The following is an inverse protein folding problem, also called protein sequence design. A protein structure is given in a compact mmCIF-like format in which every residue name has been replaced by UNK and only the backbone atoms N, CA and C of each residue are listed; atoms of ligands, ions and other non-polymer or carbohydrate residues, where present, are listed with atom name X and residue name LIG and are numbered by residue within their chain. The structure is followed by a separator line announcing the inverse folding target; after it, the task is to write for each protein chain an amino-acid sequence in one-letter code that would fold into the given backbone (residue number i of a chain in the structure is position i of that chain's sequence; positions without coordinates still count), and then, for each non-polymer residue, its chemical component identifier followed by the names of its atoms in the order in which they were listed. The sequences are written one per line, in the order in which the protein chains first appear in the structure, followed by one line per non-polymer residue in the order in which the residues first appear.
data_IF_877601547523
#
_entry.id   IF_877601547523
#
_cell.length_a   1.000
_cell.length_b   1.000
_cell.length_c   1.000
_cell.angle_alpha   90.00
_cell.angle_beta   90.00
_cell.angle_gamma   90.00
#
_symmetry.space_group_name_H-M   'P 1'
#
loop_
_entity.id
_entity.type
_entity.pdbx_description
1 polymer ?
#
# COMPACT_ATOMS: atom_id res chain seq x y z
N UNK A 1 -25.13 -41.05 23.74
CA UNK A 1 -24.21 -39.94 23.09
C UNK A 1 -24.79 -39.03 21.88
N UNK A 2 -25.46 -37.91 21.89
CA UNK A 2 -26.13 -37.35 20.96
C UNK A 2 -25.01 -37.24 19.80
N UNK A 3 -25.78 -37.39 18.62
CA UNK A 3 -24.97 -37.30 17.24
C UNK A 3 -24.57 -35.86 16.71
N UNK A 4 -23.63 -35.34 17.50
CA UNK A 4 -23.52 -33.54 16.61
C UNK A 4 -22.79 -33.77 15.41
N UNK A 5 -24.20 -34.01 14.50
CA UNK A 5 -23.45 -34.01 13.16
C UNK A 5 -23.40 -32.21 12.70
N UNK A 6 -21.77 -32.36 12.46
CA UNK A 6 -21.22 -30.98 12.58
C UNK A 6 -22.89 -30.50 11.58
N UNK A 7 -22.65 -28.97 12.56
CA UNK A 7 -24.35 -27.92 12.06
C UNK A 7 -23.90 -27.23 10.57
N UNK A 8 -22.47 -27.05 10.59
CA UNK A 8 -21.86 -26.27 9.29
C UNK A 8 -21.97 -27.54 7.92
N UNK A 9 -21.76 -29.06 8.27
CA UNK A 9 -22.00 -30.06 7.01
C UNK A 9 -23.65 -30.09 6.90
N UNK A 10 -24.80 -29.70 7.32
CA UNK A 10 -26.04 -29.79 7.13
C UNK A 10 -26.86 -28.08 6.58
N UNK A 11 -25.90 -27.41 6.40
CA UNK A 11 -26.15 -26.35 5.67
C UNK A 11 -26.28 -26.44 4.78
N UNK A 12 -27.53 -25.31 3.95
CA UNK A 12 -27.79 -25.16 2.50
C UNK A 12 -26.30 -24.80 1.52
N UNK A 13 -26.01 -25.43 0.48
CA UNK A 13 -25.14 -25.82 -0.27
C UNK A 13 -24.94 -23.90 -0.37
N UNK A 14 -25.84 -23.02 -0.93
CA UNK A 14 -25.42 -21.55 -0.66
C UNK A 14 -24.83 -20.99 0.22
N UNK A 15 -25.19 -21.50 1.74
CA UNK A 15 -24.75 -20.72 2.55
C UNK A 15 -23.87 -20.96 2.79
N UNK A 16 -23.21 -22.47 2.61
CA UNK A 16 -21.48 -22.98 2.70
C UNK A 16 -20.70 -22.09 1.88
N UNK A 17 -21.52 -21.93 0.38
CA UNK A 17 -20.35 -21.09 -0.27
C UNK A 17 -20.32 -19.40 -0.06
N UNK A 18 -21.17 -19.09 0.35
CA UNK A 18 -21.47 -17.76 0.51
C UNK A 18 -20.20 -17.57 2.16
N UNK A 19 -20.41 -18.41 2.99
CA UNK A 19 -19.20 -19.03 3.90
C UNK A 19 -17.97 -18.88 3.27
N UNK A 20 -17.42 -19.84 2.51
CA UNK A 20 -16.29 -19.40 1.63
C UNK A 20 -16.03 -18.24 1.06
N UNK A 21 -16.87 -17.50 0.60
CA UNK A 21 -16.36 -15.80 0.20
C UNK A 21 -16.33 -15.35 0.89
N UNK A 22 -16.45 -15.12 2.54
CA UNK A 22 -16.80 -14.27 3.55
C UNK A 22 -15.11 -14.52 4.26
N UNK A 23 -14.92 -15.55 4.29
CA UNK A 23 -13.17 -15.84 4.23
C UNK A 23 -12.83 -14.64 3.92
N UNK A 24 -11.36 -14.66 5.22
CA UNK A 24 -10.48 -13.39 5.34
C UNK A 24 -9.72 -13.47 3.84
N UNK A 25 -9.02 -15.00 3.80
CA UNK A 25 -8.24 -15.05 2.87
C UNK A 25 -7.96 -16.59 2.36
N UNK A 26 -7.04 -16.72 0.99
CA UNK A 26 -7.32 -17.95 0.12
C UNK A 26 -6.56 -19.44 1.17
N UNK A 27 -5.37 -18.70 2.11
CA UNK A 27 -5.21 -19.63 3.30
C UNK A 27 -6.53 -20.34 3.83
N UNK A 28 -7.46 -19.62 4.55
CA UNK A 28 -8.55 -20.24 5.31
C UNK A 28 -9.17 -20.79 4.27
N UNK A 29 -9.73 -20.82 2.79
CA UNK A 29 -10.80 -21.24 2.33
C UNK A 29 -9.62 -22.87 1.96
N UNK A 30 -8.42 -22.81 1.84
CA UNK A 30 -7.98 -24.16 1.90
C UNK A 30 -7.83 -25.18 3.02
N UNK A 31 -7.77 -24.53 4.20
CA UNK A 31 -8.58 -24.80 5.24
C UNK A 31 -9.67 -25.45 5.28
N UNK A 32 -10.19 -24.86 5.36
CA UNK A 32 -11.83 -25.23 5.25
C UNK A 32 -12.40 -26.23 4.76
N UNK A 33 -11.82 -26.18 3.35
CA UNK A 33 -11.83 -27.00 2.57
C UNK A 33 -11.42 -28.29 2.68
N UNK A 34 -10.19 -28.72 3.25
CA UNK A 34 -9.40 -29.56 3.74
C UNK A 34 -10.07 -30.44 4.91
N UNK A 35 -11.20 -29.92 5.15
CA UNK A 35 -11.77 -30.75 6.87
C UNK A 35 -12.65 -31.71 6.09
N UNK A 36 -13.60 -32.04 5.29
CA UNK A 36 -13.68 -33.00 4.58
C UNK A 36 -14.63 -32.82 3.27
N UNK A 37 -14.57 -34.02 2.90
CA UNK A 37 -14.65 -34.22 1.35
C UNK A 37 -15.87 -33.63 0.88
N UNK A 38 -17.24 -33.35 1.71
CA UNK A 38 -17.99 -32.60 0.88
C UNK A 38 -17.98 -30.98 0.80
N UNK A 39 -16.80 -30.76 1.28
CA UNK A 39 -16.84 -29.11 1.65
C UNK A 39 -15.56 -29.21 0.39
N UNK A 40 -14.50 -30.51 0.67
CA UNK A 40 -13.89 -29.70 -0.78
C UNK A 40 -14.53 -30.17 -1.90
N UNK A 41 -15.45 -30.92 -2.69
CA UNK A 41 -16.35 -30.94 -3.52
C UNK A 41 -17.29 -29.57 -3.89
N UNK A 42 -17.45 -29.16 -2.94
CA UNK A 42 -18.29 -27.53 -3.14
C UNK A 42 -17.35 -26.53 -3.33
N UNK A 43 -16.29 -26.56 -2.91
CA UNK A 43 -14.90 -25.75 -3.24
C UNK A 43 -14.39 -25.83 -4.87
N UNK A 44 -14.61 -27.04 -5.16
CA UNK A 44 -14.05 -27.72 -6.19
C UNK A 44 -14.66 -26.99 -7.46
N UNK A 45 -16.37 -26.80 -7.20
CA UNK A 45 -17.31 -26.61 -8.00
C UNK A 45 -17.41 -25.01 -7.92
N UNK A 46 -16.99 -24.60 -7.10
CA UNK A 46 -17.01 -23.31 -6.80
C UNK A 46 -16.23 -21.93 -6.76
N UNK A 47 -14.98 -23.01 -7.25
CA UNK A 47 -13.71 -22.01 -6.54
C UNK A 47 -13.58 -21.03 -6.98
N UNK A 48 -13.87 -20.81 -8.85
CA UNK A 48 -13.47 -19.48 -9.50
C UNK A 48 -14.63 -18.34 -8.61
N UNK A 49 -15.52 -18.89 -8.10
CA UNK A 49 -16.43 -17.53 -7.12
C UNK A 49 -15.57 -17.34 -6.52
N UNK A 50 -15.27 -18.14 -5.42
CA UNK A 50 -14.73 -18.19 -4.27
C UNK A 50 -13.38 -17.16 -4.65
N UNK A 51 -12.34 -17.83 -5.08
CA UNK A 51 -11.15 -16.75 -5.53
C UNK A 51 -11.47 -15.30 -5.71
N UNK A 52 -12.40 -15.36 -6.91
CA UNK A 52 -12.77 -13.87 -7.55
C UNK A 52 -13.49 -13.20 -6.01
N UNK A 53 -14.33 -13.68 -4.98
CA UNK A 53 -14.24 -12.71 -4.29
C UNK A 53 -12.77 -12.13 -2.93
N UNK A 54 -11.98 -13.63 -2.79
CA UNK A 54 -10.87 -12.95 -2.29
C UNK A 54 -9.63 -12.36 -2.73
N UNK A 55 -9.93 -12.48 -4.58
CA UNK A 55 -9.21 -11.72 -5.02
C UNK A 55 -9.53 -9.93 -4.73
N UNK A 56 -10.81 -9.73 -5.36
CA UNK A 56 -11.85 -8.70 -4.92
C UNK A 56 -11.56 -7.55 -3.99
N UNK A 57 -11.56 -8.39 -2.79
CA UNK A 57 -11.17 -7.68 -1.72
C UNK A 57 -9.65 -7.75 -1.34
N UNK A 58 -8.70 -8.07 -1.63
CA UNK A 58 -7.34 -7.40 -1.88
C UNK A 58 -7.06 -6.20 -2.93
N UNK A 59 -7.92 -6.38 -4.02
CA UNK A 59 -7.86 -5.42 -5.07
C UNK A 59 -8.46 -4.20 -4.21
N UNK A 60 -9.33 -4.64 -3.87
CA UNK A 60 -10.43 -3.04 -3.62
C UNK A 60 -9.90 -2.39 -2.17
N UNK A 61 -8.89 -3.55 -1.26
CA UNK A 61 -8.45 -2.54 -0.60
C UNK A 61 -7.23 -1.90 -0.66
N UNK A 62 -6.05 -2.38 -1.99
CA UNK A 62 -5.35 -1.26 -2.35
C UNK A 62 -6.14 -0.34 -2.99
N UNK A 63 -6.98 -0.70 -3.81
CA UNK A 63 -7.34 0.78 -4.61
C UNK A 63 -7.96 1.94 -3.81
N UNK A 64 -8.82 1.33 -2.49
CA UNK A 64 -9.06 2.14 -1.96
C UNK A 64 -8.10 3.13 -1.14
N UNK A 65 -7.30 2.75 -0.72
CA UNK A 65 -6.09 3.22 -0.63
C UNK A 65 -5.04 4.00 -1.31
N UNK A 66 -5.07 3.86 -2.77
CA UNK A 66 -4.76 4.30 -3.66
C UNK A 66 -5.45 5.66 -3.86
N UNK A 67 -6.69 5.49 -4.25
CA UNK A 67 -8.13 6.54 -4.11
C UNK A 67 -7.89 7.96 -3.29
N UNK A 68 -7.52 7.06 -1.98
CA UNK A 68 -7.04 7.96 -0.55
C UNK A 68 -6.34 9.15 -1.11
N UNK A 69 -4.46 8.23 -1.25
CA UNK A 69 -3.62 9.35 -2.30
C UNK A 69 -3.40 9.72 -3.01
N UNK A 70 -4.80 10.28 -3.97
CA UNK A 70 -5.09 10.75 -4.78
C UNK A 70 -5.88 11.99 -4.24
N UNK A 71 -6.25 12.17 -3.10
CA UNK A 71 -6.98 12.99 -2.65
C UNK A 71 -5.99 14.04 -1.31
N UNK A 72 -5.28 13.53 -1.10
CA UNK A 72 -4.07 14.08 -0.41
C UNK A 72 -2.66 14.18 -1.43
N UNK A 73 -2.26 14.12 -2.45
CA UNK A 73 -1.15 14.28 -2.89
C UNK A 73 -0.74 13.71 -4.62
N UNK A 74 -1.18 12.37 -4.64
CA UNK A 74 -1.02 11.99 -5.83
C UNK A 74 -2.45 12.79 -6.71
N UNK A 75 -1.74 13.33 -8.14
CA UNK A 75 -2.52 13.35 -8.76
C UNK A 75 -3.70 12.26 -9.72
N UNK A 76 -4.92 12.82 -9.62
CA UNK A 76 -5.85 11.46 -9.92
C UNK A 76 -5.48 10.47 -11.18
N UNK A 77 -4.44 11.51 -12.27
CA UNK A 77 -3.98 10.89 -13.61
C UNK A 77 -3.02 9.96 -13.42
N UNK A 78 -2.37 9.65 -12.25
CA UNK A 78 -1.46 8.75 -12.26
C UNK A 78 -1.65 7.74 -12.41
N UNK A 79 -3.42 7.62 -11.39
CA UNK A 79 -3.73 6.33 -10.59
C UNK A 79 -4.17 5.77 -11.93
N UNK A 80 -3.85 4.29 -12.01
CA UNK A 80 -3.98 3.55 -13.68
C UNK A 80 -5.00 2.17 -12.80
N UNK A 81 -6.52 2.71 -13.63
CA UNK A 81 -7.06 1.50 -12.90
C UNK A 81 -7.10 0.35 -14.22
N UNK A 82 -7.23 -0.80 -13.50
CA UNK A 82 -7.22 -1.76 -14.34
C UNK A 82 -8.73 -1.77 -15.54
N UNK A 83 -8.95 -2.51 -16.49
CA UNK A 83 -10.25 -3.20 -17.29
C UNK A 83 -11.12 -3.88 -16.24
N UNK A 84 -12.64 -3.94 -16.59
CA UNK A 84 -12.95 -4.78 -16.06
C UNK A 84 -12.97 -6.29 -15.90
N UNK A 85 -11.97 -6.94 -16.82
CA UNK A 85 -11.26 -8.07 -16.74
C UNK A 85 -9.93 -8.10 -16.71
N UNK A 86 -9.04 -7.20 -15.92
CA UNK A 86 -7.53 -7.07 -15.44
C UNK A 86 -6.81 -6.66 -16.69
N UNK A 87 -5.55 -6.66 -16.64
CA UNK A 87 -4.80 -5.86 -17.64
C UNK A 87 -4.48 -7.27 -18.71
N UNK A 88 -4.91 -7.17 -20.08
CA UNK A 88 -4.79 -8.12 -20.34
C UNK A 88 -3.46 -9.02 -21.07
N UNK A 89 -1.84 -7.99 -20.73
CA UNK A 89 -1.06 -8.27 -21.06
C UNK A 89 -0.41 -9.46 -19.63
N UNK A 90 -1.27 -9.31 -18.02
CA UNK A 90 -0.73 -9.96 -16.88
C UNK A 90 -1.74 -11.33 -17.15
N UNK A 91 -0.62 -12.25 -17.73
CA UNK A 91 -1.85 -13.22 -18.02
C UNK A 91 -0.36 -14.39 -17.25
N UNK A 92 -0.83 -16.03 -16.76
CA UNK A 92 0.11 -16.38 -16.53
C UNK A 92 1.25 -17.63 -17.53
N UNK A 93 0.67 -17.15 -18.64
CA UNK A 93 2.19 -17.24 -19.64
C UNK A 93 3.15 -16.27 -20.27
N UNK A 94 2.42 -14.76 -19.60
CA UNK A 94 3.08 -13.70 -19.93
C UNK A 94 4.27 -14.00 -19.00
N UNK A 95 4.06 -14.55 -17.86
CA UNK A 95 4.34 -14.67 -16.42
C UNK A 95 5.57 -16.28 -16.92
N UNK A 96 5.15 -17.08 -17.50
CA UNK A 96 6.03 -18.28 -17.94
C UNK A 96 7.42 -18.19 -17.05
N UNK A 97 8.02 -19.53 -16.66
CA UNK A 97 9.30 -19.19 -15.43
C UNK A 97 9.42 -18.47 -14.65
N UNK A 98 8.41 -17.51 -14.29
CA UNK A 98 8.30 -16.86 -12.73
C UNK A 98 7.90 -18.47 -12.04
N UNK A 99 8.58 -18.96 -10.73
CA UNK A 99 7.59 -19.91 -10.20
C UNK A 99 6.32 -18.77 -8.98
N UNK A 100 5.55 -17.79 -9.59
CA UNK A 100 4.31 -17.93 -8.86
C UNK A 100 3.02 -18.27 -9.21
N UNK A 101 2.05 -18.38 -8.33
CA UNK A 101 0.85 -19.31 -8.38
C UNK A 101 0.34 -18.76 -9.47
N UNK A 102 -0.93 -19.38 -9.83
CA UNK A 102 -1.82 -18.40 -10.89
C UNK A 102 -2.79 -17.43 -10.15
N UNK A 103 -2.55 -17.69 -8.84
CA UNK A 103 -3.69 -16.90 -8.09
C UNK A 103 -3.07 -15.71 -7.77
N UNK A 104 -1.77 -15.15 -7.77
CA UNK A 104 -0.96 -13.94 -7.65
C UNK A 104 -0.80 -13.69 -8.65
N UNK A 105 -0.88 -14.17 -10.22
CA UNK A 105 -0.97 -13.65 -11.57
C UNK A 105 -2.84 -12.91 -11.52
N UNK A 106 -3.21 -13.53 -10.80
CA UNK A 106 -4.95 -13.42 -11.21
C UNK A 106 -4.94 -12.03 -9.98
N UNK A 107 -4.28 -11.73 -8.96
CA UNK A 107 -4.10 -10.30 -8.37
C UNK A 107 -3.59 -9.53 -9.23
N UNK A 108 -2.50 -9.20 -9.40
CA UNK A 108 -1.66 -8.85 -10.31
C UNK A 108 -2.40 -7.81 -11.35
N UNK A 109 -3.10 -8.88 -11.94
CA UNK A 109 -3.80 -8.55 -12.95
C UNK A 109 -5.12 -7.63 -12.66
N UNK A 110 -5.43 -7.28 -11.50
CA UNK A 110 -6.70 -6.86 -11.23
C UNK A 110 -6.11 -5.53 -10.30
N UNK A 111 -4.78 -5.24 -10.36
CA UNK A 111 -4.26 -4.47 -9.17
C UNK A 111 -4.38 -3.00 -9.97
N UNK A 112 -4.80 -1.44 -8.99
CA UNK A 112 -4.79 -0.67 -9.73
C UNK A 112 -2.92 -0.21 -9.51
N UNK A 113 -2.84 0.11 -10.48
CA UNK A 113 -1.20 1.16 -10.46
C UNK A 113 -0.71 2.44 -10.67
N UNK A 114 0.21 3.05 -10.18
CA UNK A 114 0.60 4.28 -9.98
C UNK A 114 1.44 4.84 -10.99
N UNK A 115 1.37 5.48 -12.20
CA UNK A 115 2.51 5.94 -13.18
C UNK A 115 3.64 6.20 -12.59
N UNK A 116 5.01 5.61 -13.12
CA UNK A 116 5.89 5.84 -12.43
C UNK A 116 6.13 7.35 -12.60
N UNK A 117 7.51 7.99 -11.94
CA UNK A 117 7.88 9.34 -11.64
C UNK A 117 9.36 9.27 -11.73
N UNK A 118 9.88 10.66 -12.19
CA UNK A 118 11.66 10.58 -12.53
C UNK A 118 11.71 9.92 -10.64
N UNK A 119 12.93 8.98 -10.63
CA UNK A 119 13.25 8.84 -9.49
C UNK A 119 13.87 9.52 -8.61
N UNK A 120 13.18 9.73 -7.48
CA UNK A 120 13.59 11.18 -6.49
C UNK A 120 12.79 12.06 -6.38
N UNK A 121 12.01 12.20 -7.23
CA UNK A 121 11.27 13.32 -7.30
C UNK A 121 9.91 13.22 -5.72
N UNK A 122 9.57 12.05 -5.56
CA UNK A 122 8.98 11.35 -4.42
C UNK A 122 7.39 12.01 -4.71
N UNK A 123 6.85 12.24 -6.31
CA UNK A 123 5.19 13.05 -6.32
C UNK A 123 4.21 12.20 -6.14
N UNK A 124 4.51 10.54 -6.27
CA UNK A 124 4.31 9.23 -6.56
C UNK A 124 3.86 8.72 -5.66
N UNK A 125 5.26 9.05 -4.13
CA UNK A 125 5.65 8.34 -3.16
C UNK A 125 4.12 7.40 -2.58
N UNK A 126 3.87 5.97 -2.03
CA UNK A 126 2.96 5.54 -1.24
C UNK A 126 3.06 5.45 -0.07
N UNK A 127 4.39 5.77 0.64
CA UNK A 127 4.65 5.67 1.84
C UNK A 127 6.29 6.38 1.82
N UNK A 128 7.45 6.20 2.92
CA UNK A 128 8.43 6.59 2.91
C UNK A 128 9.26 6.40 2.25
N UNK A 129 9.75 7.45 0.73
CA UNK A 129 10.53 7.09 -0.41
C UNK A 129 10.04 5.94 -1.21
N UNK A 130 9.11 4.99 -1.13
CA UNK A 130 8.19 3.90 -1.77
C UNK A 130 7.36 4.29 -2.55
N UNK A 131 7.77 3.70 -3.75
CA UNK A 131 7.05 4.03 -5.08
C UNK A 131 6.39 2.74 -5.55
N UNK A 132 5.02 2.46 -6.35
CA UNK A 132 4.64 1.42 -6.61
C UNK A 132 5.39 0.67 -7.85
N UNK A 133 5.46 -0.71 -7.80
CA UNK A 133 6.03 -1.77 -9.04
C UNK A 133 4.86 -1.42 -9.97
N UNK A 134 4.84 -0.64 -11.49
CA UNK A 134 3.69 -1.15 -12.45
C UNK A 134 4.21 -2.24 -13.65
N UNK A 135 3.11 -3.09 -12.58
CA UNK A 135 3.51 -4.57 -13.80
C UNK A 135 2.79 -4.41 -14.82
N UNK A 136 2.10 -3.27 -15.41
CA UNK A 136 1.45 -2.89 -16.53
C UNK A 136 3.05 -2.87 -17.50
N UNK A 137 3.82 -2.28 -17.21
CA UNK A 137 4.98 -1.24 -17.98
C UNK A 137 6.18 -2.83 -18.23
N UNK A 138 5.50 -4.00 -17.48
CA UNK A 138 6.92 -4.92 -17.66
C UNK A 138 7.26 -6.06 -19.13
N UNK A 139 7.86 -6.33 -18.96
CA UNK A 139 8.58 -7.27 -19.78
C UNK A 139 8.38 -8.50 -19.26
N UNK A 140 8.14 -9.81 -19.82
CA UNK A 140 8.46 -10.78 -19.04
C UNK A 140 10.13 -11.36 -18.63
N UNK A 141 10.99 -10.68 -19.42
CA UNK A 141 12.22 -10.19 -18.99
C UNK A 141 12.51 -9.37 -17.63
N UNK A 142 11.88 -8.20 -17.38
CA UNK A 142 11.53 -7.76 -16.54
C UNK A 142 10.98 -7.92 -15.02
N UNK A 143 10.11 -8.66 -15.55
CA UNK A 143 9.19 -9.79 -14.33
C UNK A 143 10.38 -10.33 -13.75
N UNK A 144 11.06 -11.16 -14.29
CA UNK A 144 12.45 -12.15 -14.15
C UNK A 144 13.38 -11.70 -13.07
N UNK A 145 13.74 -10.29 -13.57
CA UNK A 145 15.03 -9.75 -12.84
C UNK A 145 14.44 -9.05 -11.52
N UNK A 146 13.64 -8.66 -11.30
CA UNK A 146 13.26 -7.89 -10.01
C UNK A 146 12.66 -9.14 -9.12
N UNK A 147 12.18 -10.29 -9.33
CA UNK A 147 11.56 -11.13 -8.46
C UNK A 147 13.39 -11.85 -7.91
N UNK A 148 13.98 -11.88 -9.17
CA UNK A 148 15.80 -12.44 -8.36
C UNK A 148 16.23 -11.78 -7.97
N UNK A 149 16.08 -9.89 -7.65
CA UNK A 149 16.85 -8.77 -7.15
C UNK A 149 16.09 -8.78 -5.61
N UNK A 150 15.18 -9.12 -5.72
CA UNK A 150 14.46 -8.86 -4.04
C UNK A 150 14.58 -9.74 -3.51
N UNK A 151 14.95 -11.17 -3.46
CA UNK A 151 14.89 -12.38 -2.51
C UNK A 151 13.22 -12.55 -2.23
N UNK A 152 11.93 -12.26 -3.25
CA UNK A 152 10.94 -12.31 -2.71
C UNK A 152 11.03 -13.61 -4.09
N UNK A 153 11.77 -13.67 -4.98
CA UNK A 153 11.83 -14.65 -5.90
C UNK A 153 12.50 -16.59 -5.49
N UNK A 154 11.83 -17.27 -6.33
CA UNK A 154 11.82 -18.78 -6.13
C UNK A 154 11.29 -19.16 -4.83
N UNK A 155 11.67 -18.93 -3.41
CA UNK A 155 11.29 -19.00 -2.06
C UNK A 155 9.67 -19.04 -1.46
N UNK A 156 9.25 -17.84 -2.25
CA UNK A 156 7.75 -17.65 -1.83
C UNK A 156 6.59 -17.61 -3.16
N UNK A 157 5.95 -18.41 -3.61
CA UNK A 157 5.24 -18.09 -4.68
C UNK A 157 4.04 -17.74 -4.77
N UNK A 158 3.47 -17.61 -3.79
CA UNK A 158 1.77 -16.85 -2.82
C UNK A 158 2.17 -15.62 -2.73
N UNK A 159 3.60 -14.93 -2.77
CA UNK A 159 3.60 -13.33 -2.45
C UNK A 159 4.35 -12.55 -3.68
N UNK A 160 4.32 -11.15 -3.78
CA UNK A 160 4.72 -10.31 -4.55
C UNK A 160 5.28 -9.27 -4.35
N UNK A 161 6.42 -8.62 -4.94
CA UNK A 161 6.32 -7.23 -4.42
C UNK A 161 6.09 -5.86 -5.25
N UNK A 162 4.95 -5.49 -4.24
CA UNK A 162 4.12 -4.48 -5.25
C UNK A 162 4.84 -2.95 -4.86
N UNK A 163 5.63 -2.84 -4.42
CA UNK A 163 6.18 -1.48 -3.86
C UNK A 163 7.54 -1.30 -3.25
N UNK A 164 8.80 -0.63 -3.71
CA UNK A 164 10.28 -0.45 -3.32
C UNK A 164 10.61 0.72 -3.00
N UNK A 165 11.60 0.60 -2.72
CA UNK A 165 12.03 2.49 -2.22
C UNK A 165 13.41 2.51 -3.18
N UNK A 166 13.70 3.81 -3.78
CA UNK A 166 15.00 4.58 -4.17
C UNK A 166 15.94 4.45 -3.36
N UNK A 167 15.52 4.29 -1.96
CA UNK A 167 17.02 4.29 -0.85
C UNK A 167 17.66 3.04 -0.53
N UNK A 168 19.19 3.29 -0.14
CA UNK A 168 20.05 1.69 0.09
C UNK A 168 19.49 1.39 1.47
N UNK A 169 18.62 2.17 2.49
CA UNK A 169 18.01 1.86 3.50
C UNK A 169 16.80 1.28 3.36
N UNK A 170 15.96 1.26 2.21
CA UNK A 170 14.70 0.76 1.54
C UNK A 170 14.02 -0.40 2.27
N UNK A 171 12.48 0.32 2.11
CA UNK A 171 11.33 -0.71 2.37
C UNK A 171 11.00 -1.01 1.13
N UNK A 172 10.89 -2.92 1.03
CA UNK A 172 10.21 -3.71 0.48
C UNK A 172 8.75 -3.73 0.97
N UNK A 173 7.45 -3.38 0.12
CA UNK A 173 6.38 -3.97 0.51
C UNK A 173 6.04 -5.22 -0.63
N UNK A 174 5.87 -6.36 0.52
CA UNK A 174 5.57 -7.19 -0.13
C UNK A 174 4.02 -8.03 0.17
N UNK A 175 3.59 -8.27 -0.98
CA UNK A 175 2.10 -9.15 -1.12
C UNK A 175 2.00 -10.33 -0.93
N UNK A 176 1.24 -10.83 0.51
CA UNK A 176 1.04 -12.53 0.39
C UNK A 176 -0.38 -12.63 0.19
N UNK A 177 -0.77 -13.14 -1.02
CA UNK A 177 -1.87 -13.41 -2.03
C UNK A 177 -2.34 -14.76 -1.23
N UNK A 178 -1.96 -15.36 -0.50
CA UNK A 178 -2.30 -16.84 -0.12
C UNK A 178 -3.19 -16.38 1.48
N UNK A 179 -2.72 -15.24 1.93
CA UNK A 179 -3.02 -14.88 3.41
C UNK A 179 -3.62 -13.55 3.36
N UNK A 180 -3.51 -12.46 2.39
CA UNK A 180 -3.88 -11.12 2.57
C UNK A 180 -3.36 -10.65 2.90
N UNK A 181 -2.24 -10.27 3.62
CA UNK A 181 -0.86 -9.78 4.58
C UNK A 181 -0.10 -9.06 3.62
N UNK A 182 0.29 -7.93 4.21
CA UNK A 182 1.61 -6.96 3.64
C UNK A 182 2.89 -7.13 5.10
N UNK A 183 3.57 -7.96 4.04
CA UNK A 183 5.19 -7.95 4.85
C UNK A 183 6.17 -7.11 4.40
N UNK A 184 6.70 -6.32 5.18
CA UNK A 184 7.23 -5.01 5.18
C UNK A 184 8.61 -5.32 5.36
N UNK A 185 9.51 -5.49 4.45
CA UNK A 185 10.81 -6.10 4.54
C UNK A 185 11.34 -4.90 4.92
N UNK A 186 12.02 -4.23 5.68
CA UNK A 186 13.15 -3.26 6.08
C UNK A 186 14.52 -4.10 6.12
N UNK A 187 15.21 -3.62 5.69
CA UNK A 187 17.00 -3.63 5.59
C UNK A 187 17.57 -4.17 6.97
N UNK A 188 18.39 -5.08 7.21
CA UNK A 188 18.38 -6.16 8.40
C UNK A 188 18.33 -5.57 9.84
N UNK A 189 18.15 -4.45 9.96
CA UNK A 189 18.57 -3.59 11.61
C UNK A 189 16.90 -3.28 12.10
N UNK A 190 16.02 -3.20 11.18
CA UNK A 190 14.78 -3.00 11.54
C UNK A 190 13.33 -4.00 11.58
N UNK A 191 13.94 -5.23 11.23
CA UNK A 191 13.14 -6.13 11.21
C UNK A 191 12.22 -6.40 10.52
N UNK A 192 11.54 -7.42 10.38
CA UNK A 192 10.17 -7.58 9.39
C UNK A 192 8.84 -7.48 9.93
N UNK A 193 7.69 -6.77 9.54
CA UNK A 193 7.10 -6.90 10.19
C UNK A 193 5.30 -7.10 8.75
N UNK A 194 4.68 -7.98 9.30
CA UNK A 194 3.74 -8.95 8.37
C UNK A 194 2.25 -8.49 9.41
N UNK A 195 1.24 -7.55 8.29
CA UNK A 195 0.20 -7.64 8.79
C UNK A 195 -0.93 -7.99 7.93
N UNK A 196 -1.79 -7.89 8.17
CA UNK A 196 -3.68 -8.07 7.45
C UNK A 196 -3.44 -6.80 6.66
N UNK A 197 -3.95 -6.95 5.11
CA UNK A 197 -3.77 -6.08 4.22
C UNK A 197 -4.44 -5.22 4.34
N UNK A 198 -6.07 -5.19 5.04
CA UNK A 198 -6.68 -4.15 5.34
C UNK A 198 -6.31 -3.57 6.62
N UNK A 199 -5.91 -3.84 7.59
CA UNK A 199 -5.10 -3.91 8.82
C UNK A 199 -4.22 -2.47 8.49
N UNK A 200 -3.42 -3.15 7.56
CA UNK A 200 -1.92 -1.97 7.51
C UNK A 200 -2.55 -1.05 6.37
N UNK A 201 -2.85 -0.85 5.44
CA UNK A 201 -3.89 -0.20 4.63
C UNK A 201 -4.61 1.04 5.41
N UNK A 202 -5.16 0.52 6.47
CA UNK A 202 -6.54 1.29 7.13
C UNK A 202 -5.29 2.29 8.11
N UNK A 203 -4.30 1.52 8.37
CA UNK A 203 -3.26 2.48 9.66
C UNK A 203 -2.93 3.34 8.72
N UNK A 204 -2.15 3.15 7.75
CA UNK A 204 -1.57 4.43 6.12
C UNK A 204 -2.65 5.13 6.17
N UNK A 205 -3.83 5.36 6.37
CA UNK A 205 -4.98 6.21 5.67
C UNK A 205 -5.11 6.91 7.02
N UNK A 206 -5.16 6.55 8.47
CA UNK A 206 -5.28 7.03 9.61
C UNK A 206 -3.59 8.10 9.62
N UNK A 207 -2.64 7.44 9.18
CA UNK A 207 -1.38 8.44 9.81
C UNK A 207 -1.56 9.07 8.77
N UNK A 208 -2.00 9.23 7.49
CA UNK A 208 -2.16 10.50 6.71
C UNK A 208 -3.18 11.40 7.22
N UNK A 209 -3.97 10.89 7.69
CA UNK A 209 -4.89 11.83 8.44
C UNK A 209 -4.59 12.86 9.15
N UNK A 210 -3.67 11.95 10.05
CA UNK A 210 -3.28 12.72 11.39
C UNK A 210 -1.95 13.16 10.99
N UNK A 211 -1.18 12.71 9.70
CA UNK A 211 0.00 13.92 9.54
C UNK A 211 0.90 13.42 10.40
N UNK A 212 1.44 11.91 10.63
CA UNK A 212 2.17 11.43 10.67
C UNK A 212 3.25 10.82 9.82
N UNK A 213 2.40 10.61 8.16
CA UNK A 213 3.46 10.58 7.11
C UNK A 213 2.59 12.38 6.46
N UNK A 214 4.34 12.71 5.98
CA UNK A 214 3.71 13.93 5.61
C UNK A 214 4.21 14.17 4.11
N UNK A 215 4.02 14.31 2.88
CA UNK A 215 4.52 14.42 1.91
C UNK A 215 4.51 15.76 1.45
N UNK A 216 6.07 16.25 0.83
CA UNK A 216 6.62 17.16 0.55
C UNK A 216 6.78 16.94 -0.74
N UNK A 217 6.56 17.97 -1.60
CA UNK A 217 6.66 17.68 -3.04
C UNK A 217 8.19 18.06 -3.36
N UNK A 218 9.11 17.00 -3.65
CA UNK A 218 10.44 16.82 -4.26
C UNK A 218 11.58 17.12 -2.89
N UNK A 219 10.92 16.22 -2.17
CA UNK A 219 11.87 15.71 -0.76
C UNK A 219 11.30 14.53 -0.21
N UNK A 220 12.15 14.19 0.18
CA UNK A 220 11.92 12.83 1.32
C UNK A 220 10.56 13.01 1.93
N UNK A 221 9.24 12.35 1.92
CA UNK A 221 7.99 12.12 3.12
C UNK A 221 8.65 12.43 4.73
N UNK A 222 8.34 13.30 5.72
CA UNK A 222 8.61 13.78 6.93
C UNK A 222 7.82 12.67 7.21
N UNK A 223 8.17 11.39 8.32
CA UNK A 223 7.63 10.75 9.24
C UNK A 223 7.74 10.95 10.90
N UNK A 224 6.43 11.76 11.34
CA UNK A 224 6.93 12.16 12.68
C UNK A 224 6.79 11.02 13.40
N UNK A 225 7.58 10.23 13.57
CA UNK A 225 7.36 9.23 14.77
C UNK A 225 8.05 9.64 16.17
N UNK A 226 7.82 10.61 16.36
CA UNK A 226 7.87 11.37 17.38
C UNK A 226 7.00 12.40 18.03
N UNK A 227 5.88 12.46 16.96
CA UNK A 227 4.60 13.23 17.60
C UNK A 227 4.19 12.91 18.89
N UNK A 228 3.87 13.65 19.42
CA UNK A 228 3.95 13.56 21.13
C UNK A 228 2.26 14.83 20.83
N UNK A 229 1.42 14.24 21.99
CA UNK A 229 0.22 14.97 22.03
C UNK A 229 0.67 16.40 22.25
N UNK A 230 1.79 16.90 23.36
CA UNK A 230 2.14 18.27 23.59
C UNK A 230 2.50 18.98 22.23
N UNK A 231 2.50 18.49 21.13
CA UNK A 231 2.97 19.27 19.58
C UNK A 231 1.68 19.63 18.93
N UNK A 232 0.57 19.41 19.89
CA UNK A 232 -0.95 19.85 18.59
C UNK A 232 -1.08 19.15 17.78
N UNK A 233 -3.03 19.03 17.00
CA UNK A 233 -2.83 18.34 15.86
C UNK A 233 -2.36 19.44 14.73
N UNK A 234 -1.82 20.22 14.81
CA UNK A 234 -1.51 21.27 14.04
C UNK A 234 -2.60 22.78 13.08
N UNK A 235 -3.67 22.43 14.38
CA UNK A 235 -4.35 23.62 14.29
C UNK A 235 -4.12 25.14 14.38
N UNK A 236 -3.08 25.06 15.36
CA UNK A 236 -2.15 26.35 15.25
C UNK A 236 -1.05 26.87 14.77
N UNK A 237 -1.16 27.71 14.28
CA UNK A 237 0.45 28.14 13.85
C UNK A 237 1.69 28.33 15.49
N UNK A 238 2.52 27.18 14.60
CA UNK A 238 3.30 26.45 15.90
C UNK A 238 4.21 27.82 16.40
N UNK A 239 4.98 28.77 15.68
CA UNK A 239 5.86 29.88 15.42
C UNK A 239 5.31 30.69 14.46
N UNK A 240 6.18 32.08 14.81
CA UNK A 240 6.97 32.99 13.99
C UNK A 240 7.43 32.24 12.89
N UNK A 241 7.07 32.65 11.24
CA UNK A 241 7.93 31.81 10.86
C UNK A 241 9.16 32.70 10.29
N UNK A 242 9.68 34.18 10.30
CA UNK A 242 10.96 34.29 10.41
C UNK A 242 11.94 33.57 11.55
N UNK A 243 10.95 33.47 12.58
CA UNK A 243 12.15 32.76 13.85
C UNK A 243 12.53 31.04 13.15
N UNK A 244 11.35 30.47 12.63
CA UNK A 244 11.25 29.31 12.17
C UNK A 244 12.84 29.06 10.77
N UNK A 245 12.63 29.92 10.09
CA UNK A 245 13.31 30.47 9.07
C UNK A 245 15.07 30.56 9.40
N UNK A 246 14.98 31.04 10.54
CA UNK A 246 16.32 31.66 11.39
C UNK A 246 17.22 30.46 12.28
N UNK A 247 16.33 29.27 12.20
CA UNK A 247 17.11 28.07 12.64
C UNK A 247 18.64 27.56 12.18
N UNK A 248 19.10 27.53 12.54
CA UNK A 248 20.86 26.89 12.10
C UNK A 248 20.53 25.37 12.13
N UNK A 249 19.65 24.60 12.84
CA UNK A 249 19.45 23.13 12.34
C UNK A 249 19.16 23.00 11.03
N UNK A 250 19.66 21.42 10.71
CA UNK A 250 19.14 20.89 9.67
C UNK A 250 17.71 20.54 9.47
N UNK A 251 17.46 20.88 8.28
CA UNK A 251 15.99 20.77 7.83
C UNK A 251 16.20 19.03 7.47
N UNK A 252 14.77 17.99 8.12
CA UNK A 252 13.52 18.74 8.58
C UNK A 252 14.33 18.39 10.58
N UNK A 253 13.68 19.68 11.22
CA UNK A 253 13.09 19.68 12.43
C UNK A 253 11.95 19.36 12.85
N UNK A 254 11.61 19.03 14.60
CA UNK A 254 10.29 18.82 14.76
C UNK A 254 9.60 20.26 14.56
N UNK A 255 10.36 21.64 14.70
CA UNK A 255 9.64 22.74 14.16
C UNK A 255 9.13 22.76 12.93
N UNK A 256 10.16 22.02 11.84
CA UNK A 256 9.27 22.44 10.45
C UNK A 256 8.39 21.20 10.13
N UNK A 257 8.77 20.14 10.60
CA UNK A 257 7.21 19.09 10.93
C UNK A 257 6.16 19.71 11.43
N UNK A 258 5.89 20.57 12.40
CA UNK A 258 4.86 20.60 12.97
C UNK A 258 4.24 22.28 12.25
N UNK A 259 5.54 23.16 11.35
CA UNK A 259 4.88 23.65 10.74
C UNK A 259 4.11 23.46 9.27
N UNK A 260 4.92 22.19 8.96
CA UNK A 260 4.13 21.69 7.42
C UNK A 260 2.82 21.22 7.54
N UNK A 261 3.02 20.22 9.15
CA UNK A 261 1.28 19.79 9.88
C UNK A 261 0.39 21.38 9.83
N UNK A 262 0.63 22.22 9.79
CA UNK A 262 -0.12 23.84 10.36
C UNK A 262 -0.72 24.23 8.99
N UNK A 263 0.27 23.74 8.07
CA UNK A 263 -0.11 23.90 6.68
C UNK A 263 -1.18 23.11 5.56
N UNK A 264 -1.31 21.88 5.78
CA UNK A 264 -2.72 21.11 5.73
C UNK A 264 -3.32 21.40 6.63
N UNK A 265 -3.66 21.22 7.29
CA UNK A 265 -4.58 22.05 8.36
C UNK A 265 -5.54 23.31 8.05
N UNK A 266 -4.41 24.29 8.03
CA UNK A 266 -4.93 25.36 7.30
C UNK A 266 -5.33 25.67 6.06
N UNK A 267 -5.37 24.42 4.87
CA UNK A 267 -5.53 23.69 4.11
C UNK A 267 -6.91 23.23 3.94
N UNK A 268 -7.42 22.81 4.54
CA UNK A 268 -8.40 21.98 5.65
C UNK A 268 -8.29 20.57 5.75
N UNK A 269 -6.81 19.57 5.62
CA UNK A 269 -6.57 18.52 5.65
C UNK A 269 -7.12 17.80 6.88
N UNK A 270 -7.92 16.71 7.08
CA UNK A 270 -8.22 15.81 5.91
C UNK A 270 -9.93 15.84 5.80
N UNK A 271 -10.59 17.19 5.82
CA UNK A 271 -11.87 17.55 5.51
C UNK A 271 -12.02 17.37 3.97
N UNK A 272 -13.36 17.42 3.61
CA UNK A 272 -13.76 17.56 2.66
C UNK A 272 -13.43 18.52 1.66
N UNK A 273 -13.54 19.47 2.33
CA UNK A 273 -12.62 21.09 1.65
C UNK A 273 -11.34 21.04 1.59
N UNK A 274 -10.63 20.10 1.78
CA UNK A 274 -9.18 20.36 1.16
C UNK A 274 -8.68 20.77 -0.03
N UNK A 275 -8.05 22.01 0.33
CA UNK A 275 -7.01 22.63 -1.17
C UNK A 275 -6.35 21.83 -1.19
N UNK A 276 -5.87 20.57 -1.70
CA UNK A 276 -4.67 19.98 -2.44
C UNK A 276 -3.53 20.68 -2.97
N UNK A 277 -4.32 21.33 -3.81
CA UNK A 277 -2.70 22.15 -4.68
C UNK A 277 -2.22 23.32 -4.07
N UNK A 278 -3.18 23.96 -3.07
CA UNK A 278 -2.62 24.88 -2.24
C UNK A 278 -1.73 24.57 -0.77
N UNK A 279 -2.29 23.38 -0.51
CA UNK A 279 -0.94 22.87 0.56
C UNK A 279 -0.36 22.59 -0.27
N UNK A 280 0.04 21.56 -0.94
CA UNK A 280 1.13 21.09 -1.39
C UNK A 280 2.09 22.30 -2.19
N UNK A 281 1.88 23.33 -2.67
CA UNK A 281 2.34 24.61 -3.06
C UNK A 281 2.70 25.22 -1.69
N UNK A 282 1.93 25.64 -0.92
CA UNK A 282 2.50 26.51 0.79
C UNK A 282 3.61 25.46 1.44
N UNK A 283 3.55 23.68 1.03
CA UNK A 283 4.78 23.01 1.73
C UNK A 283 6.00 23.30 0.94
N UNK A 284 5.79 23.28 -0.49
CA UNK A 284 6.52 23.16 -1.25
C UNK A 284 7.74 24.13 -0.99
N UNK A 285 7.01 25.71 -1.09
CA UNK A 285 7.51 27.02 -0.64
C UNK A 285 8.38 27.34 0.29
N UNK A 286 7.84 26.44 1.23
CA UNK A 286 8.27 26.40 2.50
C UNK A 286 9.75 25.49 2.73
N UNK A 287 9.39 24.44 2.48
CA UNK A 287 10.59 23.82 2.28
C UNK A 287 12.24 24.06 1.29
N UNK A 288 11.60 24.49 0.35
CA UNK A 288 12.54 24.75 -0.70
C UNK A 288 13.29 26.39 -0.03
N UNK A 289 12.12 27.15 0.83
CA UNK A 289 13.32 27.71 1.55
C UNK A 289 13.78 27.53 2.62
N UNK A 290 13.41 26.75 3.57
CA UNK A 290 14.06 26.27 4.27
C UNK A 290 15.53 25.50 4.33
N UNK A 291 14.96 24.74 3.61
CA UNK A 291 16.54 23.92 3.10
C UNK A 291 17.49 24.26 2.12
N UNK A 292 17.20 25.80 1.53
CA UNK A 292 18.28 26.32 1.12
C UNK A 292 18.65 26.02 -0.62
N UNK A 293 19.32 26.74 -1.46
CA UNK A 293 19.21 25.81 -2.52
C UNK A 293 20.62 24.84 -2.00
N UNK A 294 20.06 23.58 -2.75
CA UNK A 294 20.68 22.04 -2.60
C UNK A 294 22.37 22.78 -2.97
N UNK A 295 23.02 22.64 -1.64
CA UNK A 295 24.65 22.38 -2.18
C UNK A 295 25.02 21.13 -2.17
N UNK A 296 24.87 20.93 -3.54
CA UNK A 296 24.92 19.37 -4.42
C UNK A 296 26.94 19.63 -3.94
N UNK A 297 26.66 18.92 -2.92
CA UNK A 297 28.42 18.57 -2.52
C UNK A 297 28.83 17.20 -2.92
#
# INVERSE_FOLDING_TARGET
MANYENTFICLAPELKIKIFQALPNLHSAIALRLTCSKLNALYLRYERGIRAALRDRIVQTINSYYVFLTTLHIPWWALKCPPSGGWPHITPQSHAGVEKTDFVIEVLSHLPYIAETTPGANLHDIELTCYVLDYTTWTPEGFRSINAASGVGSVYKHMALIATSYTSRGMEMVLDTMRAEINIQINPYAGDYVMDIEEYFGMMVERCRNLELMFVPGHETIVDMKWKPEDGDGSECPDDLGNLMAQEEDYPTRRDARWIRYLYRKAGWPGPDFQKERALRAVKMFVEARSGPYRLG
#
